data_IF_917403124648
#
_entry.id   IF_917403124648
#
_cell.length_a   1.000
_cell.length_b   1.000
_cell.length_c   1.000
_cell.angle_alpha   90.00
_cell.angle_beta   90.00
_cell.angle_gamma   90.00
#
_symmetry.space_group_name_H-M   'P 1'
#
loop_
_entity.id
_entity.type
_entity.pdbx_description
1 polymer ?
#
# COMPACT_ATOMS: atom_id res chain seq x y z
N UNK A 1 61.88 -60.66 40.41
CA UNK A 1 62.27 -59.59 40.88
C UNK A 1 60.61 -58.85 41.50
N UNK A 2 59.87 -59.16 42.66
CA UNK A 2 58.73 -58.62 43.52
C UNK A 2 57.82 -58.31 42.83
N UNK A 3 56.24 -59.14 42.78
CA UNK A 3 55.28 -59.17 43.76
C UNK A 3 54.63 -58.23 43.35
N UNK A 4 53.02 -58.27 42.92
CA UNK A 4 52.19 -58.75 43.26
C UNK A 4 51.40 -57.23 43.70
N UNK A 5 49.90 -56.82 43.35
CA UNK A 5 48.91 -57.58 42.74
C UNK A 5 47.81 -56.30 43.63
N UNK A 6 46.44 -55.67 43.55
CA UNK A 6 45.14 -55.53 43.87
C UNK A 6 45.24 -54.89 45.24
N UNK A 7 44.26 -53.47 45.09
CA UNK A 7 43.05 -53.71 45.37
C UNK A 7 42.35 -51.87 45.70
N UNK A 8 41.72 -51.39 44.93
CA UNK A 8 40.70 -50.39 45.75
C UNK A 8 40.30 -49.85 47.42
N UNK A 9 40.64 -48.75 47.56
CA UNK A 9 39.43 -48.21 48.26
C UNK A 9 38.77 -46.55 47.32
N UNK A 10 37.93 -46.22 47.65
CA UNK A 10 37.17 -44.88 47.39
C UNK A 10 37.64 -43.54 48.39
N UNK A 11 37.18 -42.32 47.92
CA UNK A 11 37.54 -41.89 49.07
C UNK A 11 36.52 -40.49 48.34
N UNK A 12 35.21 -40.02 48.94
CA UNK A 12 34.11 -38.91 49.09
C UNK A 12 35.11 -37.49 49.41
N UNK A 13 35.33 -36.45 48.86
CA UNK A 13 35.47 -34.82 48.83
C UNK A 13 34.08 -33.83 49.01
N UNK A 14 33.41 -33.39 50.16
CA UNK A 14 32.61 -32.62 49.81
C UNK A 14 33.08 -31.43 49.58
N UNK A 15 33.20 -30.41 48.63
CA UNK A 15 33.23 -29.26 49.06
C UNK A 15 32.43 -28.14 49.17
N UNK A 16 31.82 -27.46 50.15
CA UNK A 16 30.84 -26.17 50.50
C UNK A 16 30.81 -25.60 49.36
N UNK A 17 30.13 -25.15 49.39
CA UNK A 17 29.36 -24.02 47.95
C UNK A 17 29.35 -22.55 49.55
N UNK A 18 30.29 -21.61 49.01
CA UNK A 18 29.89 -20.26 49.22
C UNK A 18 29.28 -19.82 48.42
N UNK A 19 27.77 -19.10 48.77
CA UNK A 19 27.06 -18.53 47.88
C UNK A 19 27.50 -16.98 48.12
N UNK A 20 28.55 -16.65 47.20
CA UNK A 20 28.32 -15.58 46.69
C UNK A 20 27.27 -14.52 46.27
N UNK A 21 26.42 -13.55 46.52
CA UNK A 21 25.09 -13.46 45.97
C UNK A 21 25.95 -12.87 44.18
N UNK A 22 25.90 -13.71 43.42
CA UNK A 22 25.99 -12.93 41.98
C UNK A 22 25.03 -12.11 41.69
N UNK A 23 25.76 -11.03 41.50
CA UNK A 23 24.57 -9.86 40.63
C UNK A 23 23.92 -10.61 39.37
N UNK A 24 23.76 -11.36 39.19
CA UNK A 24 23.17 -11.97 37.76
C UNK A 24 22.39 -10.50 37.23
N UNK A 25 23.16 -9.89 36.39
CA UNK A 25 23.28 -8.45 35.30
C UNK A 25 22.37 -9.56 34.82
N UNK A 26 20.89 -9.36 35.08
CA UNK A 26 19.77 -9.51 33.90
C UNK A 26 19.92 -8.94 33.00
N UNK A 27 20.59 -9.18 31.87
CA UNK A 27 21.23 -8.64 30.98
C UNK A 27 19.31 -8.42 30.06
N UNK A 28 19.49 -7.18 30.57
CA UNK A 28 17.70 -6.10 29.81
C UNK A 28 17.37 -6.99 28.82
N UNK A 29 16.06 -7.42 28.93
CA UNK A 29 15.58 -8.09 27.32
C UNK A 29 16.37 -6.51 26.42
N UNK A 30 16.15 -6.79 25.01
CA UNK A 30 16.47 -6.42 23.74
C UNK A 30 15.82 -5.34 23.92
N UNK A 31 16.11 -3.94 23.70
CA UNK A 31 14.89 -2.90 23.43
C UNK A 31 13.81 -2.65 22.49
N UNK A 32 12.59 -3.14 22.70
CA UNK A 32 12.10 -3.20 21.32
C UNK A 32 11.80 -1.87 20.23
N UNK A 33 11.77 -2.22 18.99
CA UNK A 33 12.30 -0.90 18.04
C UNK A 33 10.76 0.01 18.13
N UNK A 34 9.71 -0.77 18.95
CA UNK A 34 8.97 0.50 18.97
C UNK A 34 8.93 0.99 20.29
N UNK A 35 9.90 0.66 21.15
CA UNK A 35 10.02 1.65 22.86
C UNK A 35 10.45 2.89 22.38
N UNK A 36 9.93 3.67 23.25
CA UNK A 36 10.08 5.25 23.18
C UNK A 36 8.90 6.18 22.28
N UNK A 37 8.48 5.17 21.50
CA UNK A 37 7.64 5.94 19.75
C UNK A 37 5.71 6.46 21.12
N UNK A 38 5.76 7.71 20.29
CA UNK A 38 4.34 7.98 20.68
C UNK A 38 3.01 7.64 20.36
N UNK A 39 2.41 6.88 20.39
CA UNK A 39 0.91 6.56 20.68
C UNK A 39 -0.10 7.63 20.68
N UNK A 40 -1.16 7.46 19.59
CA UNK A 40 -2.22 8.38 19.58
C UNK A 40 -3.26 7.45 18.59
N UNK A 41 -4.40 6.88 19.91
CA UNK A 41 -5.58 6.20 18.83
C UNK A 41 -6.13 6.99 18.30
N UNK A 42 -6.22 6.43 16.93
CA UNK A 42 -7.77 7.09 15.68
C UNK A 42 -9.22 6.55 16.31
N UNK A 43 -9.56 7.69 16.81
CA UNK A 43 -10.91 7.82 17.07
C UNK A 43 -11.75 7.42 15.67
N UNK A 44 -12.58 6.76 15.51
CA UNK A 44 -13.71 6.60 14.84
C UNK A 44 -14.95 7.81 14.50
N UNK A 45 -14.69 8.84 13.32
CA UNK A 45 -15.26 10.18 13.11
C UNK A 45 -14.70 11.44 13.87
N UNK A 46 -13.29 11.13 14.28
CA UNK A 46 -12.36 12.60 14.73
C UNK A 46 -11.41 11.94 13.81
N UNK A 47 -10.96 13.43 13.42
CA UNK A 47 -10.41 13.64 12.01
C UNK A 47 -9.03 14.06 12.59
N UNK A 48 -8.64 14.06 13.43
CA UNK A 48 -7.39 14.77 14.44
C UNK A 48 -6.54 14.14 14.50
N UNK A 49 -5.42 14.50 14.35
CA UNK A 49 -3.57 13.38 13.96
C UNK A 49 -2.83 14.41 15.01
N UNK A 50 -2.98 14.34 16.07
CA UNK A 50 -2.21 15.14 17.30
C UNK A 50 -0.84 14.69 17.21
N UNK A 51 -0.29 13.22 16.96
CA UNK A 51 1.05 13.11 16.47
C UNK A 51 1.47 13.42 14.88
N UNK A 52 0.88 13.99 14.50
CA UNK A 52 1.60 15.18 13.18
C UNK A 52 1.71 16.55 13.48
N UNK A 53 2.86 16.60 13.40
CA UNK A 53 3.37 18.00 13.61
C UNK A 53 4.02 18.65 13.13
N UNK A 54 4.67 19.81 12.92
CA UNK A 54 4.44 20.17 12.24
C UNK A 54 5.67 20.17 10.66
N UNK A 55 6.70 19.27 11.03
CA UNK A 55 7.76 18.28 10.18
C UNK A 55 6.72 17.76 9.24
N UNK A 56 6.03 16.95 9.76
CA UNK A 56 5.34 15.71 8.85
C UNK A 56 4.71 16.99 7.85
N UNK A 57 4.01 18.43 8.37
CA UNK A 57 3.54 19.05 7.11
C UNK A 57 4.46 19.46 5.71
N UNK A 58 5.68 19.57 6.66
CA UNK A 58 6.74 20.19 5.13
C UNK A 58 6.90 19.49 3.76
N UNK A 59 6.42 17.42 4.28
CA UNK A 59 6.48 17.13 3.57
C UNK A 59 5.52 17.26 2.31
N UNK A 60 5.55 16.54 1.07
CA UNK A 60 4.88 17.07 -0.08
C UNK A 60 4.03 15.88 -1.00
N UNK A 61 4.22 14.77 -0.42
CA UNK A 61 3.62 13.21 -0.92
C UNK A 61 3.80 12.23 0.92
N UNK A 62 2.26 11.80 0.72
CA UNK A 62 1.82 11.39 1.95
C UNK A 62 1.48 9.76 1.52
N UNK A 63 1.74 9.03 2.19
CA UNK A 63 1.24 7.61 1.32
C UNK A 63 0.91 6.96 2.52
N UNK A 64 -0.30 5.68 2.71
CA UNK A 64 -0.36 5.14 2.90
C UNK A 64 -0.36 3.86 2.98
N UNK A 65 0.46 2.52 3.29
CA UNK A 65 0.59 1.54 3.09
C UNK A 65 -0.03 0.34 3.75
N UNK A 66 -0.67 -0.27 3.24
CA UNK A 66 -1.64 -1.46 3.37
C UNK A 66 -1.42 -3.05 3.05
N UNK A 67 -2.04 -3.85 3.54
CA UNK A 67 -1.72 -5.16 2.93
C UNK A 67 -3.65 -5.57 2.94
N UNK A 68 -3.79 -5.40 1.44
CA UNK A 68 -5.11 -6.22 1.35
C UNK A 68 -6.57 -6.54 1.79
N UNK A 69 -7.92 -6.83 2.06
CA UNK A 69 -8.50 -7.97 2.90
C UNK A 69 -9.07 -7.42 4.03
N UNK A 70 -8.33 -6.49 4.92
CA UNK A 70 -8.89 -5.76 6.44
C UNK A 70 -9.63 -4.56 6.11
N UNK A 71 -10.63 -4.52 6.97
CA UNK A 71 -11.75 -2.95 6.17
C UNK A 71 -11.13 -1.75 7.20
N UNK A 72 -10.22 -2.06 8.58
CA UNK A 72 -9.45 -0.69 9.22
C UNK A 72 -8.98 -0.11 7.57
N UNK A 73 -8.10 -0.53 7.52
CA UNK A 73 -7.23 0.62 6.52
C UNK A 73 -7.87 1.95 5.55
N UNK A 74 -9.43 0.85 4.97
CA UNK A 74 -10.21 1.77 4.48
C UNK A 74 -10.66 3.22 5.18
N UNK A 75 -10.96 2.74 6.43
CA UNK A 75 -11.16 3.84 7.74
C UNK A 75 -10.10 4.66 7.19
N UNK A 76 -8.93 4.32 8.14
CA UNK A 76 -7.97 5.05 8.30
C UNK A 76 -7.50 5.90 7.07
N UNK A 77 -7.48 5.58 5.52
CA UNK A 77 -7.32 6.39 4.27
C UNK A 77 -8.15 7.57 4.51
N UNK A 78 -9.76 7.34 4.22
CA UNK A 78 -11.06 8.35 4.31
C UNK A 78 -10.53 9.57 5.49
N UNK A 79 -10.36 9.13 6.87
CA UNK A 79 -9.60 10.10 7.59
C UNK A 79 -8.53 10.93 7.53
N UNK A 80 -7.22 10.12 7.21
CA UNK A 80 -5.93 10.67 6.80
C UNK A 80 -6.35 12.08 5.13
N UNK A 81 -7.00 11.38 4.15
CA UNK A 81 -7.78 11.65 3.14
C UNK A 81 -8.26 13.25 3.87
N UNK A 82 -9.29 13.43 4.60
CA UNK A 82 -9.79 14.31 4.65
C UNK A 82 -9.21 15.36 5.38
N UNK A 83 -8.36 14.67 6.76
CA UNK A 83 -7.46 15.37 7.47
C UNK A 83 -6.74 16.19 6.64
N UNK A 84 -5.67 15.73 5.88
CA UNK A 84 -5.00 16.40 5.19
C UNK A 84 -5.31 16.90 4.00
N UNK A 85 -7.15 17.08 3.60
CA UNK A 85 -7.51 17.89 2.48
C UNK A 85 -7.79 19.24 4.05
N UNK A 86 -8.44 19.05 4.54
CA UNK A 86 -8.35 20.22 5.80
C UNK A 86 -7.08 21.22 6.48
N UNK A 87 -6.01 19.92 6.50
CA UNK A 87 -4.86 20.79 7.04
C UNK A 87 -4.22 21.40 6.00
N UNK A 88 -3.96 20.73 5.23
CA UNK A 88 -2.55 20.39 4.46
C UNK A 88 -3.15 20.96 2.71
N UNK A 89 -4.15 20.96 2.42
CA UNK A 89 -4.58 21.00 1.00
C UNK A 89 -4.54 20.05 -0.28
N UNK A 90 -4.27 19.00 0.70
CA UNK A 90 -4.21 18.01 -0.39
C UNK A 90 -5.21 17.76 -0.94
N UNK A 91 -5.63 17.48 -2.56
CA UNK A 91 -6.14 17.69 -3.35
C UNK A 91 -6.40 16.68 -4.17
N UNK A 92 -5.30 15.54 -4.58
CA UNK A 92 -4.95 14.66 -5.49
C UNK A 92 -4.41 13.76 -5.29
N UNK A 93 -4.80 12.87 -5.23
CA UNK A 93 -5.00 11.38 -4.57
C UNK A 93 -4.86 10.94 -5.54
N UNK A 94 -3.14 9.94 -5.05
CA UNK A 94 -2.67 9.45 -6.42
C UNK A 94 -2.57 8.29 -5.81
N UNK A 95 -3.44 7.07 -6.30
CA UNK A 95 -3.85 6.20 -6.43
C UNK A 95 -3.44 4.93 -7.15
N UNK A 96 -3.17 3.69 -6.69
CA UNK A 96 -2.89 2.27 -7.02
C UNK A 96 -4.07 1.76 -8.42
N UNK A 97 -3.89 2.80 -9.10
CA UNK A 97 -4.87 2.14 -9.92
C UNK A 97 -4.38 3.11 -11.51
N UNK A 98 -4.79 2.37 -13.01
CA UNK A 98 -4.73 2.78 -13.77
C UNK A 98 -5.20 3.80 -14.44
N UNK A 99 -4.32 4.84 -15.36
CA UNK A 99 -5.12 6.12 -15.89
C UNK A 99 -6.62 6.58 -16.10
N UNK A 100 -7.06 5.18 -16.98
CA UNK A 100 -8.71 4.68 -17.31
C UNK A 100 -8.98 4.71 -16.15
N UNK A 101 -9.09 4.21 -14.30
CA UNK A 101 -10.03 3.85 -13.55
C UNK A 101 -9.98 5.07 -13.30
N UNK A 102 -8.88 5.89 -12.73
CA UNK A 102 -8.69 7.07 -11.96
C UNK A 102 -9.46 8.20 -13.10
N UNK A 103 -9.74 7.72 -14.40
CA UNK A 103 -10.57 9.21 -15.07
C UNK A 103 -11.87 8.65 -14.43
N UNK A 104 -12.63 7.34 -14.50
CA UNK A 104 -13.86 6.68 -14.21
C UNK A 104 -14.05 7.18 -12.59
N UNK A 105 -13.18 7.05 -11.23
CA UNK A 105 -12.98 7.60 -10.45
C UNK A 105 -13.77 9.07 -10.72
N UNK A 106 -12.88 9.67 -11.12
CA UNK A 106 -13.17 10.83 -11.46
C UNK A 106 -14.63 11.68 -11.77
N UNK A 107 -14.89 10.90 -13.01
CA UNK A 107 -16.41 11.29 -13.72
C UNK A 107 -17.85 10.49 -12.30
N UNK A 108 -17.27 9.57 -11.36
CA UNK A 108 -18.35 9.04 -11.02
C UNK A 108 -18.57 10.51 -9.53
N UNK A 109 -16.87 11.12 -9.13
CA UNK A 109 -17.36 12.02 -8.07
C UNK A 109 -17.70 13.15 -8.86
N UNK A 110 -17.62 13.37 -10.24
CA UNK A 110 -17.89 14.35 -10.69
C UNK A 110 -19.79 14.47 -10.77
N UNK A 111 -20.06 13.59 -11.39
CA UNK A 111 -21.57 13.00 -11.96
C UNK A 111 -22.32 12.38 -11.04
N UNK A 112 -21.45 11.97 -10.09
CA UNK A 112 -22.53 10.53 -8.97
C UNK A 112 -23.34 9.13 -9.61
N UNK A 113 -23.08 9.02 -11.19
CA UNK A 113 -23.00 8.00 -11.44
C UNK A 113 -22.89 6.76 -11.24
N UNK A 114 -22.94 5.76 -10.42
CA UNK A 114 -22.68 4.54 -10.36
C UNK A 114 -22.23 3.64 -11.60
N UNK A 115 -22.84 4.35 -12.84
CA UNK A 115 -22.31 3.13 -13.53
C UNK A 115 -20.85 3.69 -14.70
N UNK A 116 -20.26 4.98 -13.59
CA UNK A 116 -18.99 5.23 -13.87
C UNK A 116 -18.38 4.29 -12.53
N UNK A 117 -18.75 4.26 -11.37
CA UNK A 117 -18.31 3.34 -10.50
C UNK A 117 -17.95 1.90 -10.33
N UNK A 118 -19.27 1.27 -11.07
CA UNK A 118 -19.40 0.13 -12.07
C UNK A 118 -18.29 -0.47 -12.76
N UNK A 119 -17.62 -0.03 -13.60
CA UNK A 119 -17.07 0.31 -14.55
C UNK A 119 -15.20 0.14 -13.75
N UNK A 120 -15.16 0.81 -12.93
CA UNK A 120 -14.04 0.70 -12.26
C UNK A 120 -13.46 -0.81 -11.97
N UNK A 121 -14.48 -1.14 -11.05
CA UNK A 121 -14.46 -2.56 -10.12
C UNK A 121 -14.64 -3.54 -11.18
N UNK A 122 -14.91 -3.60 -12.27
CA UNK A 122 -15.32 -4.77 -13.24
C UNK A 122 -14.26 -5.70 -13.31
N UNK A 123 -13.09 -5.24 -13.46
CA UNK A 123 -12.00 -6.34 -13.67
C UNK A 123 -11.28 -6.51 -12.28
N UNK A 124 -11.59 -5.87 -11.26
CA UNK A 124 -11.49 -6.15 -9.89
C UNK A 124 -12.38 -7.68 -9.64
N UNK A 125 -13.57 -7.18 -9.86
CA UNK A 125 -14.44 -8.06 -9.57
C UNK A 125 -14.59 -9.58 -10.64
N UNK A 126 -13.84 -9.46 -11.38
CA UNK A 126 -13.90 -10.68 -12.54
C UNK A 126 -12.94 -11.33 -12.10
N UNK A 127 -11.47 -10.49 -11.84
CA UNK A 127 -10.88 -11.39 -11.59
C UNK A 127 -10.31 -11.87 -9.88
N UNK A 128 -11.31 -11.62 -8.99
CA UNK A 128 -11.39 -11.95 -7.71
C UNK A 128 -10.66 -11.52 -6.89
N UNK A 129 -10.07 -10.14 -7.41
CA UNK A 129 -8.49 -8.98 -6.48
C UNK A 129 -9.93 -8.35 -5.26
N UNK A 130 -8.73 -8.61 -4.10
CA UNK A 130 -9.14 -8.17 -2.74
C UNK A 130 -10.11 -6.79 -2.60
N UNK A 131 -9.24 -5.89 -4.15
CA UNK A 131 -10.04 -4.44 -4.17
C UNK A 131 -11.40 -4.27 -4.82
N UNK A 132 -11.77 -5.38 -4.94
CA UNK A 132 -13.06 -5.40 -5.56
C UNK A 132 -13.88 -5.58 -4.00
N UNK A 133 -14.33 -4.47 -2.89
CA UNK A 133 -14.77 -4.76 -1.93
C UNK A 133 -15.54 -3.67 -1.97
N UNK A 134 -16.88 -3.59 -0.97
CA UNK A 134 -18.06 -2.66 -0.24
C UNK A 134 -17.17 -1.47 -0.01
N UNK A 135 -16.33 -1.40 1.01
CA UNK A 135 -15.71 -0.46 1.87
C UNK A 135 -14.83 0.31 0.95
N UNK A 136 -14.08 -0.28 -0.18
CA UNK A 136 -13.69 0.39 -0.82
C UNK A 136 -14.61 1.89 -1.84
N UNK A 137 -15.76 0.84 -2.62
CA UNK A 137 -16.98 1.17 -3.55
C UNK A 137 -17.65 2.51 -2.38
N UNK A 138 -17.54 2.32 -1.12
CA UNK A 138 -18.50 3.13 0.07
C UNK A 138 -17.45 4.09 0.29
N UNK A 139 -15.80 4.02 0.29
CA UNK A 139 -15.07 5.35 0.65
C UNK A 139 -14.95 6.07 -0.28
N UNK A 140 -14.90 5.97 -1.76
CA UNK A 140 -15.13 6.17 -3.22
C UNK A 140 -16.80 7.23 -2.99
N UNK A 141 -17.84 6.96 -2.79
CA UNK A 141 -19.08 7.82 -2.02
C UNK A 141 -18.73 8.69 -1.25
N UNK A 142 -18.18 8.20 0.08
CA UNK A 142 -17.87 8.96 1.03
C UNK A 142 -16.98 10.02 0.51
N UNK A 143 -16.08 10.09 -0.39
CA UNK A 143 -15.14 11.34 -1.08
C UNK A 143 -16.07 11.92 -2.06
N UNK A 144 -16.62 11.37 -2.59
CA UNK A 144 -18.07 12.34 -3.30
C UNK A 144 -18.98 13.66 -2.53
N UNK A 145 -19.26 12.60 -1.07
CA UNK A 145 -20.17 13.45 -0.63
C UNK A 145 -19.17 14.66 0.26
N UNK A 146 -17.74 14.37 0.46
CA UNK A 146 -17.36 15.27 1.34
C UNK A 146 -16.66 16.28 -0.32
N UNK A 147 -16.50 15.91 -1.50
CA UNK A 147 -16.02 17.02 -2.20
C UNK A 147 -17.53 18.15 -2.79
N UNK A 148 -18.91 17.51 -2.38
CA UNK A 148 -20.03 18.31 -2.41
C UNK A 148 -19.53 19.16 -1.21
N UNK A 149 -19.53 19.36 -0.09
CA UNK A 149 -19.29 20.24 0.98
C UNK A 149 -18.21 21.17 0.47
N UNK A 150 -17.03 20.77 -0.38
CA UNK A 150 -15.91 21.39 -0.22
C UNK A 150 -15.92 22.45 -1.51
N UNK A 151 -14.95 23.57 -1.03
CA UNK A 151 -14.69 24.72 -2.49
C UNK A 151 -14.26 24.11 -3.49
N UNK A 152 -14.69 24.30 -5.01
CA UNK A 152 -13.79 24.01 -6.12
C UNK A 152 -12.72 23.62 -5.76
N UNK A 153 -11.75 24.57 -5.43
CA UNK A 153 -10.16 24.44 -5.39
C UNK A 153 -10.12 23.33 -4.11
N UNK A 154 -10.65 22.72 -3.60
CA UNK A 154 -10.18 21.88 -2.20
C UNK A 154 -11.06 20.50 -2.92
N UNK A 155 -11.80 20.14 -3.73
CA UNK A 155 -12.05 19.57 -4.54
C UNK A 155 -11.29 18.21 -4.60
N UNK A 156 -11.01 16.80 -4.11
CA UNK A 156 -10.40 15.83 -4.20
C UNK A 156 -10.53 15.33 -5.62
N UNK A 157 -9.19 14.86 -6.26
CA UNK A 157 -9.56 14.29 -7.73
C UNK A 157 -8.39 12.98 -7.27
N UNK A 158 -8.54 12.07 -8.69
CA UNK A 158 -8.00 10.84 -8.28
C UNK A 158 -7.19 10.95 -10.02
N UNK A 159 -5.76 10.41 -9.45
CA UNK A 159 -4.79 10.43 -10.45
C UNK A 159 -3.74 9.32 -10.22
N UNK A 160 -4.31 8.46 -11.30
CA UNK A 160 -3.62 6.63 -11.35
C UNK A 160 -2.36 7.03 -12.17
N UNK A 161 -1.71 5.81 -11.38
CA UNK A 161 -0.16 5.93 -11.48
C UNK A 161 0.11 4.21 -11.89
N UNK A 162 -0.95 3.40 -11.52
CA UNK A 162 -0.20 1.94 -12.09
C UNK A 162 -0.53 1.83 -13.83
N UNK A 163 0.20 0.50 -14.33
CA UNK A 163 -0.06 -0.03 -15.36
C UNK A 163 -1.21 -0.26 -15.49
N UNK A 164 -1.93 -0.50 -17.53
CA UNK A 164 -3.51 -0.92 -17.58
C UNK A 164 -3.67 -2.05 -17.00
N UNK A 165 -4.84 -1.98 -16.15
CA UNK A 165 -5.53 -2.82 -15.49
C UNK A 165 -6.64 -3.26 -16.54
N UNK A 166 -7.68 -3.06 -16.41
CA UNK A 166 -8.63 -3.15 -17.91
C UNK A 166 -8.38 -3.04 -19.11
N UNK A 167 -7.95 -3.29 -20.04
CA UNK A 167 -7.47 -3.26 -21.37
C UNK A 167 -9.06 -2.78 -22.66
N UNK A 168 -10.30 -3.05 -22.05
CA UNK A 168 -11.65 -2.69 -22.69
C UNK A 168 -11.60 -1.43 -22.42
N UNK A 169 -11.58 -1.27 -20.80
CA UNK A 169 -12.03 0.32 -20.28
C UNK A 169 -10.90 1.34 -20.80
N UNK A 170 -9.40 1.38 -20.72
CA UNK A 170 -8.77 1.76 -21.32
C UNK A 170 -8.85 2.27 -22.78
N UNK A 171 -9.68 1.16 -23.61
CA UNK A 171 -10.16 1.54 -24.73
C UNK A 171 -11.75 2.47 -24.78
N UNK A 172 -12.04 2.53 -23.79
CA UNK A 172 -13.20 3.63 -23.18
C UNK A 172 -12.62 4.87 -23.46
N UNK A 173 -12.33 5.04 -21.93
CA UNK A 173 -11.01 6.12 -21.59
C UNK A 173 -10.57 6.77 -22.77
N UNK A 174 -9.49 6.04 -23.72
CA UNK A 174 -9.38 7.04 -25.39
C UNK A 174 -10.62 7.35 -25.79
N UNK A 175 -11.57 6.34 -26.24
CA UNK A 175 -12.54 7.18 -27.01
C UNK A 175 -13.32 8.07 -26.40
N UNK A 176 -13.26 8.18 -24.99
CA UNK A 176 -13.69 9.25 -24.00
C UNK A 176 -12.88 10.81 -24.45
N UNK A 177 -11.60 10.53 -24.14
CA UNK A 177 -10.83 11.62 -24.56
C UNK A 177 -10.98 12.33 -26.00
N UNK A 178 -10.79 11.69 -26.78
CA UNK A 178 -11.54 11.72 -28.36
C UNK A 178 -12.44 12.67 -28.49
N UNK A 179 -13.67 12.25 -27.50
CA UNK A 179 -14.84 13.41 -27.84
C UNK A 179 -14.48 14.99 -27.50
N UNK A 180 -13.55 15.16 -26.60
CA UNK A 180 -13.02 16.72 -26.26
C UNK A 180 -12.07 17.15 -26.56
N UNK A 181 -11.17 16.20 -27.38
CA UNK A 181 -9.71 16.78 -27.91
C UNK A 181 -10.10 16.06 -29.48
N UNK A 182 -10.65 16.92 -30.87
CA UNK A 182 -10.34 16.04 -31.72
C UNK A 182 -9.12 16.28 -32.56
N UNK A 183 -8.56 14.93 -33.32
CA UNK A 183 -7.55 14.74 -34.21
C UNK A 183 -7.41 14.62 -35.22
N UNK A 184 -6.45 15.40 -35.97
CA UNK A 184 -5.74 15.21 -37.48
C UNK A 184 -6.68 13.61 -37.83
N UNK A 185 -6.66 13.81 -39.33
CA UNK A 185 -7.55 12.72 -39.58
C UNK A 185 -6.45 11.07 -39.26
N UNK A 186 -4.80 11.39 -40.28
CA UNK A 186 -3.95 10.40 -40.12
C UNK A 186 -3.45 9.84 -38.65
N UNK A 187 -3.69 11.32 -37.58
CA UNK A 187 -3.14 10.18 -36.50
C UNK A 187 -4.58 9.99 -35.75
N UNK A 188 -6.00 10.71 -36.02
CA UNK A 188 -7.11 9.73 -35.30
C UNK A 188 -7.13 8.10 -36.21
N UNK A 189 -6.39 7.88 -36.87
CA UNK A 189 -6.58 6.35 -37.97
C UNK A 189 -5.52 5.63 -36.84
N UNK A 190 -4.74 6.14 -36.17
CA UNK A 190 -3.58 5.50 -35.58
C UNK A 190 -3.86 5.22 -34.23
N UNK A 191 -4.90 6.32 -33.56
CA UNK A 191 -5.75 5.94 -32.09
C UNK A 191 -6.51 5.10 -31.93
N UNK A 192 -7.22 5.20 -33.46
CA UNK A 192 -8.73 4.10 -33.73
C UNK A 192 -7.85 2.50 -33.64
N UNK A 193 -6.72 2.40 -34.28
CA UNK A 193 -6.07 1.19 -34.03
C UNK A 193 -5.90 0.44 -33.08
N UNK A 194 -5.11 1.65 -31.91
CA UNK A 194 -4.43 0.98 -30.47
C UNK A 194 -6.17 0.77 -29.50
N UNK A 195 -6.93 1.65 -30.05
CA UNK A 195 -8.72 1.58 -29.48
C UNK A 195 -8.87 0.03 -30.14
N UNK A 196 -9.11 -0.17 -31.15
CA UNK A 196 -9.51 -1.77 -31.89
C UNK A 196 -8.24 -3.30 -31.00
N UNK A 197 -7.15 -2.65 -31.02
CA UNK A 197 -6.33 -3.64 -30.12
C UNK A 197 -6.58 -3.95 -28.73
N UNK A 198 -6.74 -2.56 -28.08
CA UNK A 198 -7.08 -2.57 -26.92
C UNK A 198 -8.46 -3.58 -26.30
N UNK A 199 -9.59 -3.76 -27.36
CA UNK A 199 -10.83 -4.25 -27.15
C UNK A 199 -10.78 -5.69 -27.63
N UNK A 200 -9.30 -6.45 -27.98
CA UNK A 200 -9.32 -7.68 -28.55
C UNK A 200 -8.70 -8.52 -27.22
N UNK A 201 -9.12 -9.92 -27.58
CA UNK A 201 -8.57 -10.75 -26.27
C UNK A 201 -6.88 -11.42 -26.16
N UNK A 202 -6.42 -10.93 -25.11
CA UNK A 202 -5.01 -10.85 -25.02
C UNK A 202 -4.13 -9.68 -25.88
N UNK A 203 -4.68 -9.01 -26.61
CA UNK A 203 -4.56 -7.48 -26.91
C UNK A 203 -3.16 -7.43 -27.91
N UNK A 204 -2.95 -7.96 -28.95
CA UNK A 204 -1.88 -8.58 -29.69
C UNK A 204 -0.66 -7.80 -30.25
N UNK A 205 0.13 -7.18 -30.08
CA UNK A 205 0.79 -6.31 -31.00
C UNK A 205 0.67 -5.02 -30.63
N UNK A 206 -0.49 -4.81 -29.24
CA UNK A 206 -0.62 -3.16 -28.58
C UNK A 206 0.66 -2.27 -28.42
N UNK A 207 1.64 -3.42 -27.56
CA UNK A 207 3.12 -2.40 -27.36
C UNK A 207 3.19 -1.42 -28.29
N UNK A 208 3.34 -2.83 -29.39
CA UNK A 208 4.25 -1.79 -30.95
C UNK A 208 2.96 -1.05 -31.89
N UNK A 209 1.92 -0.96 -31.55
CA UNK A 209 1.01 -0.11 -32.50
C UNK A 209 0.73 1.23 -31.35
N UNK A 210 0.95 0.88 -30.07
CA UNK A 210 0.86 2.54 -29.01
C UNK A 210 2.08 3.04 -29.06
N UNK A 211 2.90 2.39 -29.02
CA UNK A 211 4.38 3.66 -29.18
C UNK A 211 4.50 4.23 -30.46
N UNK A 212 4.35 3.37 -31.92
CA UNK A 212 4.25 4.28 -33.04
C UNK A 212 3.31 5.43 -32.79
N UNK A 213 2.07 4.97 -32.81
CA UNK A 213 1.38 6.19 -32.74
C UNK A 213 1.71 6.96 -31.47
N UNK A 214 1.97 7.04 -30.35
CA UNK A 214 2.94 7.86 -29.85
C UNK A 214 3.97 8.97 -29.88
N UNK A 215 4.94 8.05 -30.78
CA UNK A 215 5.73 8.75 -31.94
C UNK A 215 5.39 9.77 -32.82
N UNK A 216 4.21 9.15 -33.20
CA UNK A 216 3.17 10.26 -34.09
C UNK A 216 3.25 11.46 -33.77
N UNK A 217 3.14 11.53 -32.17
CA UNK A 217 2.45 12.44 -31.79
C UNK A 217 3.64 13.75 -31.38
N UNK A 218 3.32 14.89 -31.58
CA UNK A 218 3.58 16.33 -30.80
C UNK A 218 3.65 16.39 -29.24
N UNK A 219 4.02 17.18 -28.39
CA UNK A 219 4.01 17.62 -27.33
C UNK A 219 3.15 18.29 -27.00
N UNK A 220 1.94 18.66 -27.84
CA UNK A 220 0.95 19.15 -27.70
C UNK A 220 0.02 18.91 -26.27
N UNK A 221 0.50 20.03 -25.41
CA UNK A 221 -0.02 19.86 -24.02
C UNK A 221 -2.12 19.83 -24.03
N UNK A 222 -2.45 19.57 -25.08
CA UNK A 222 -4.04 19.25 -25.47
C UNK A 222 -4.00 17.71 -25.37
N UNK A 223 -3.34 17.24 -25.90
CA UNK A 223 -2.85 15.07 -25.53
C UNK A 223 -2.77 14.79 -24.65
N UNK A 224 -2.53 15.40 -23.49
CA UNK A 224 -1.06 14.99 -22.10
C UNK A 224 -2.19 14.18 -21.76
N UNK A 225 -3.24 13.60 -21.81
CA UNK A 225 -3.74 12.64 -20.89
C UNK A 225 -3.80 11.36 -22.21
N UNK A 226 -3.88 11.69 -23.35
CA UNK A 226 -3.52 10.71 -24.48
C UNK A 226 -2.85 10.14 -24.67
N UNK A 227 -1.21 11.30 -24.31
CA UNK A 227 -0.45 10.65 -24.43
C UNK A 227 0.12 9.58 -23.38
N UNK A 228 -0.15 10.09 -22.10
CA UNK A 228 -0.38 9.42 -21.34
C UNK A 228 -0.88 8.09 -21.27
N UNK A 229 -1.93 8.01 -21.30
CA UNK A 229 -2.50 6.52 -21.79
C UNK A 229 -1.84 5.26 -22.83
N UNK A 230 -1.41 6.11 -23.37
CA UNK A 230 -0.60 5.76 -25.21
C UNK A 230 0.61 4.91 -24.34
N UNK A 231 1.32 5.81 -23.21
CA UNK A 231 2.62 5.16 -22.67
C UNK A 231 2.46 4.33 -22.18
N UNK A 232 1.25 3.97 -21.33
CA UNK A 232 0.73 2.86 -21.00
C UNK A 232 0.30 1.65 -21.52
N UNK A 233 -0.09 1.92 -22.80
CA UNK A 233 -0.33 0.91 -23.62
C UNK A 233 1.00 0.22 -24.04
N UNK A 234 1.97 1.22 -24.75
CA UNK A 234 3.49 1.27 -24.98
C UNK A 234 4.42 0.47 -23.57
N UNK A 235 3.91 0.01 -22.38
CA UNK A 235 4.67 -0.54 -21.12
C UNK A 235 4.67 -2.09 -22.01
N UNK A 236 5.66 -2.87 -21.91
CA UNK A 236 5.50 -4.38 -21.28
C UNK A 236 4.92 -5.57 -20.26
N UNK A 237 3.99 -5.35 -20.33
CA UNK A 237 2.97 -5.52 -19.06
C UNK A 237 3.52 -6.94 -18.15
N UNK A 238 4.37 -7.70 -18.91
CA UNK A 238 4.20 -8.90 -18.74
C UNK A 238 6.00 -9.36 -18.17
N UNK A 239 7.00 -8.19 -18.57
CA UNK A 239 8.02 -8.29 -18.42
C UNK A 239 8.17 -8.38 -16.72
N UNK A 240 7.58 -8.13 -15.65
CA UNK A 240 7.53 -8.14 -14.86
C UNK A 240 7.83 -6.32 -13.97
N UNK A 241 7.88 -5.38 -14.69
CA UNK A 241 8.45 -4.12 -15.15
C UNK A 241 7.82 -3.09 -13.62
N UNK A 242 6.47 -3.77 -13.40
CA UNK A 242 5.47 -2.55 -12.38
C UNK A 242 5.85 -1.63 -11.86
N UNK A 243 6.83 -1.67 -11.17
CA UNK A 243 7.77 -0.66 -10.48
C UNK A 243 8.00 0.32 -11.51
N UNK A 244 9.05 0.10 -12.48
CA UNK A 244 9.45 1.17 -13.22
C UNK A 244 8.33 1.77 -14.14
N UNK A 245 7.00 1.07 -14.37
CA UNK A 245 6.46 1.68 -14.84
C UNK A 245 5.28 2.76 -14.15
N UNK A 246 4.92 2.21 -13.28
CA UNK A 246 4.53 3.36 -11.66
C UNK A 246 5.56 4.80 -11.59
N UNK A 247 6.48 4.29 -11.68
CA UNK A 247 7.34 5.39 -11.25
C UNK A 247 7.69 6.63 -12.38
N UNK A 248 7.77 5.82 -13.50
CA UNK A 248 7.86 6.29 -15.23
C UNK A 248 6.34 7.05 -15.20
N UNK A 249 5.60 7.15 -15.03
CA UNK A 249 3.93 7.22 -14.74
C UNK A 249 3.96 8.55 -13.73
N UNK A 250 4.36 8.04 -12.44
CA UNK A 250 4.59 9.32 -11.42
C UNK A 250 5.02 10.75 -11.98
N UNK A 251 6.52 10.14 -12.78
CA UNK A 251 7.12 11.12 -12.83
C UNK A 251 6.93 11.99 -13.90
N UNK A 252 5.82 11.40 -15.33
CA UNK A 252 5.76 12.32 -16.37
C UNK A 252 4.45 12.99 -15.74
N UNK A 253 3.73 12.87 -15.09
CA UNK A 253 2.79 13.09 -14.36
C UNK A 253 2.95 14.66 -13.15
N UNK A 254 3.70 14.24 -12.87
CA UNK A 254 4.08 15.67 -11.78
C UNK A 254 4.59 16.65 -12.65
N UNK A 255 5.07 16.50 -14.00
CA UNK A 255 5.23 17.47 -14.98
C UNK A 255 4.16 17.91 -15.62
N UNK A 256 3.34 17.09 -16.78
CA UNK A 256 2.04 17.50 -17.33
C UNK A 256 1.06 17.99 -16.35
N UNK A 257 0.85 17.33 -15.27
CA UNK A 257 -0.56 17.55 -14.43
C UNK A 257 0.43 19.17 -13.59
N UNK A 258 1.33 19.26 -13.54
CA UNK A 258 2.09 20.20 -12.85
C UNK A 258 1.62 20.15 -10.86
N UNK A 259 2.14 18.87 -11.12
CA UNK A 259 2.28 18.65 -9.64
C UNK A 259 2.97 19.21 -8.58
N UNK A 260 4.23 19.50 -8.85
CA UNK A 260 5.44 19.97 -8.05
C UNK A 260 5.28 21.26 -6.94
N UNK A 261 3.98 21.67 -7.31
CA UNK A 261 3.82 22.96 -6.20
C UNK A 261 2.55 22.33 -5.05
N UNK A 262 2.16 20.91 -5.31
CA UNK A 262 0.61 20.70 -5.04
C UNK A 262 1.05 19.11 -3.54
N UNK A 263 0.49 19.53 -2.32
CA UNK A 263 0.07 18.10 -1.59
C UNK A 263 -0.20 17.28 -2.01
N UNK A 264 0.43 15.45 -2.28
CA UNK A 264 -0.22 14.70 -2.78
C UNK A 264 -0.05 13.11 -1.77
N UNK A 265 -1.54 12.76 -1.64
CA UNK A 265 -1.74 11.32 -0.79
C UNK A 265 -2.19 10.29 -1.72
N UNK A 266 -1.73 9.42 -1.36
CA UNK A 266 -2.28 8.09 -1.39
C UNK A 266 -2.11 6.86 -0.60
N UNK A 267 -3.38 5.70 -0.47
CA UNK A 267 -3.06 4.17 0.07
C UNK A 267 -2.53 3.33 -0.93
N UNK A 268 -1.69 2.97 -0.67
CA UNK A 268 -0.99 1.80 -1.81
C UNK A 268 -0.70 0.50 -0.96
N UNK A 269 -0.47 -0.84 -1.73
CA UNK A 269 -0.22 -1.86 -1.56
C UNK A 269 0.86 -1.67 -0.45
N UNK A 270 1.75 -2.72 0.71
CA UNK A 270 2.29 -1.91 1.94
C UNK A 270 3.62 -1.75 1.42
N UNK A 271 4.29 -2.81 0.07
CA UNK A 271 5.78 -2.26 -0.48
C UNK A 271 6.29 -0.86 -0.91
N UNK A 272 4.92 -0.32 -1.82
CA UNK A 272 4.70 0.88 -2.47
C UNK A 272 5.20 1.90 -1.26
N UNK A 273 5.00 2.16 -0.31
CA UNK A 273 5.39 3.31 0.54
C UNK A 273 6.43 3.04 1.18
N UNK A 274 7.15 1.41 1.03
CA UNK A 274 9.09 1.66 1.84
C UNK A 274 10.04 2.84 1.15
N UNK A 275 10.54 3.33 2.17
CA UNK A 275 11.69 4.31 1.59
C UNK A 275 12.92 4.08 1.09
N UNK A 276 13.01 2.67 1.53
CA UNK A 276 14.87 2.68 1.24
C UNK A 276 14.81 1.05 0.83
N UNK A 277 16.07 0.99 0.01
CA UNK A 277 15.91 -0.34 -0.72
C UNK A 277 15.37 -2.04 0.37
N UNK A 278 15.09 -2.82 -0.02
CA UNK A 278 14.68 -3.97 0.72
C UNK A 278 16.42 -4.90 0.37
N UNK A 279 16.40 -5.41 1.24
CA UNK A 279 18.02 -6.35 1.14
C UNK A 279 18.26 -6.78 -0.05
N UNK A 280 17.73 -7.34 -0.83
CA UNK A 280 17.41 -7.96 -2.37
C UNK A 280 18.07 -7.23 -3.42
N UNK A 281 17.94 -5.29 -2.73
CA UNK A 281 17.84 -4.30 -3.49
C UNK A 281 16.60 -3.72 -4.32
N UNK A 282 15.75 -4.41 -4.47
CA UNK A 282 14.31 -4.15 -5.12
C UNK A 282 13.96 -2.17 -4.33
N UNK A 283 13.70 -1.89 -5.50
CA UNK A 283 13.46 -0.56 -5.07
C UNK A 283 12.10 -0.16 -5.24
N UNK A 284 10.96 0.13 -4.20
CA UNK A 284 9.80 0.55 -4.41
C UNK A 284 9.55 1.56 -4.65
N UNK A 285 8.19 2.11 -5.07
CA UNK A 285 7.64 3.89 -5.71
C UNK A 285 8.74 4.52 -4.82
N UNK A 286 8.27 4.36 -3.07
CA UNK A 286 9.15 5.16 -2.31
C UNK A 286 10.32 5.84 -2.37
N UNK A 287 10.94 4.26 -2.73
CA UNK A 287 12.55 4.06 -2.86
C UNK A 287 13.02 5.05 -3.44
N UNK A 288 12.58 4.83 -5.02
CA UNK A 288 12.54 5.14 -6.18
C UNK A 288 12.23 6.89 -6.04
N UNK A 289 11.14 7.07 -5.77
CA UNK A 289 10.91 8.97 -5.67
C UNK A 289 12.44 9.61 -4.91
N UNK A 290 12.64 8.39 -3.83
CA UNK A 290 13.77 9.26 -2.84
C UNK A 290 14.91 9.28 -3.60
N UNK A 291 15.32 8.28 -4.62
CA UNK A 291 16.89 8.21 -5.00
C UNK A 291 16.49 8.97 -6.19
N UNK A 292 15.66 9.43 -6.93
CA UNK A 292 15.08 10.15 -8.14
C UNK A 292 15.42 11.78 -8.36
N UNK A 293 15.40 12.12 -9.27
CA UNK A 293 15.79 13.69 -9.51
C UNK A 293 14.94 14.41 -9.09
N UNK A 294 13.30 14.10 -9.09
CA UNK A 294 12.36 15.00 -8.38
C UNK A 294 12.41 15.72 -7.03
N UNK A 295 11.34 17.00 -7.57
CA UNK A 295 11.96 18.21 -6.54
C UNK A 295 11.45 17.20 -5.38
N UNK A 296 10.17 16.36 -5.55
CA UNK A 296 9.83 15.78 -4.24
C UNK A 296 10.36 14.61 -2.74
N UNK A 297 11.91 14.23 -4.09
CA UNK A 297 12.43 12.81 -3.18
C UNK A 297 12.76 13.03 -2.07
N UNK A 298 13.01 14.11 -1.56
CA UNK A 298 13.06 14.51 0.24
C UNK A 298 12.17 15.02 1.09
N UNK A 299 10.69 14.94 0.55
CA UNK A 299 9.80 15.16 0.89
C UNK A 299 8.60 14.16 1.01
N UNK A 300 8.77 13.40 1.05
CA UNK A 300 8.17 11.75 1.65
C UNK A 300 8.08 11.53 2.86
N UNK A 301 6.37 11.25 3.18
CA UNK A 301 5.90 10.72 4.46
C UNK A 301 5.55 9.65 4.36
N UNK A 302 5.85 8.57 5.00
CA UNK A 302 4.96 7.20 4.74
C UNK A 302 4.20 6.70 5.91
N UNK A 303 3.18 6.03 6.01
CA UNK A 303 2.52 5.72 7.23
C UNK A 303 2.54 4.67 6.56
N UNK A 304 2.58 3.21 7.76
CA UNK A 304 2.34 1.93 6.76
C UNK A 304 1.29 1.19 8.19
N UNK A 305 0.24 0.44 7.63
CA UNK A 305 -0.70 -0.25 8.30
C UNK A 305 -0.15 -1.77 8.61
N UNK A 306 0.32 -2.08 9.90
CA UNK A 306 0.16 -3.44 11.23
C UNK A 306 -0.64 -3.50 11.38
N UNK A 307 -1.10 -5.64 11.02
CA UNK A 307 -2.38 -6.16 11.58
C UNK A 307 -2.45 -6.89 12.91
N UNK A 308 -3.25 -6.92 13.83
CA UNK A 308 -3.11 -8.01 14.83
C UNK A 308 -4.67 -7.86 14.74
N UNK A 309 -5.03 -9.67 15.45
CA UNK A 309 -5.72 -9.76 15.88
C UNK A 309 -7.28 -10.05 14.48
N UNK A 310 -6.60 -9.38 13.79
CA UNK A 310 -7.72 -9.10 12.24
C UNK A 310 -7.68 -10.14 11.41
N UNK A 311 -9.25 -10.00 10.78
CA UNK A 311 -9.53 -10.72 9.71
C UNK A 311 -9.28 -9.99 8.47
N UNK A 312 -8.83 -10.89 7.34
CA UNK A 312 -8.54 -10.79 5.99
C UNK A 312 -9.98 -11.16 5.36
N UNK A 313 -10.46 -11.03 3.90
CA UNK A 313 -10.53 -11.49 2.94
C UNK A 313 -9.43 -11.83 1.81
N UNK A 314 -9.60 -12.89 1.33
CA UNK A 314 -8.25 -13.49 0.26
C UNK A 314 -8.92 -14.31 -0.28
N UNK A 315 -8.49 -14.03 -1.75
CA UNK A 315 -9.07 -14.95 -2.83
C UNK A 315 -8.50 -16.78 -2.80
N UNK A 316 -9.45 -17.55 -2.33
CA UNK A 316 -9.43 -19.13 -1.93
C UNK A 316 -8.49 -19.56 -2.74
N UNK A 317 -8.42 -19.55 -3.70
CA UNK A 317 -7.66 -19.99 -4.34
C UNK A 317 -5.66 -20.12 -4.60
N UNK A 318 -5.67 -18.81 -4.11
CA UNK A 318 -4.53 -17.83 -3.26
C UNK A 318 -3.99 -18.65 -1.86
N UNK A 319 -4.79 -19.50 -1.44
CA UNK A 319 -4.03 -19.89 -0.39
C UNK A 319 -4.08 -21.62 -0.30
N UNK A 320 -2.96 -22.00 0.82
CA UNK A 320 -3.03 -23.58 1.02
C UNK A 320 -4.12 -23.92 1.30
N UNK A 321 -4.51 -25.53 0.56
CA UNK A 321 -5.47 -26.27 0.62
C UNK A 321 -6.28 -26.34 1.72
N UNK A 322 -5.30 -26.51 3.08
CA UNK A 322 -6.03 -26.55 4.36
C UNK A 322 -6.28 -25.25 5.27
N UNK A 323 -5.99 -24.11 4.92
CA UNK A 323 -6.55 -23.11 4.82
C UNK A 323 -7.78 -22.43 4.00
N UNK A 324 -8.30 -23.14 3.02
CA UNK A 324 -9.21 -23.23 1.75
C UNK A 324 -10.68 -23.01 2.36
N UNK A 325 -11.45 -22.06 2.13
CA UNK A 325 -13.02 -21.98 2.49
C UNK A 325 -13.34 -22.96 1.46
N UNK A 326 -13.75 -24.17 1.55
CA UNK A 326 -14.38 -25.05 0.11
C UNK A 326 -15.52 -24.82 -0.12
N UNK A 327 -15.32 -24.47 -1.94
CA UNK A 327 -16.55 -24.03 -2.48
C UNK A 327 -17.04 -22.39 -2.43
N UNK A 328 -16.00 -21.74 -1.82
CA UNK A 328 -15.82 -19.76 -1.89
C UNK A 328 -15.09 -19.68 -2.73
N UNK A 329 -15.77 -18.63 -3.17
CA UNK A 329 -14.51 -17.53 -4.01
C UNK A 329 -13.83 -16.70 -3.23
N UNK A 330 -13.99 -16.70 -1.77
CA UNK A 330 -13.01 -15.98 -0.52
C UNK A 330 -12.98 -16.63 0.20
N UNK A 331 -11.82 -16.75 1.04
CA UNK A 331 -11.84 -17.29 2.20
C UNK A 331 -11.38 -16.13 3.63
N UNK A 332 -12.57 -15.77 4.50
CA UNK A 332 -11.86 -15.16 5.69
C UNK A 332 -10.90 -16.04 6.63
N UNK A 333 -9.82 -15.28 6.87
CA UNK A 333 -8.06 -15.63 7.82
C UNK A 333 -7.40 -14.76 8.22
N UNK A 334 -7.02 -15.30 9.11
CA UNK A 334 -6.23 -14.61 10.02
C UNK A 334 -4.69 -14.60 9.62
N UNK A 335 -4.29 -15.43 8.82
CA UNK A 335 -3.00 -15.80 8.82
C UNK A 335 -2.00 -15.14 8.83
N UNK A 336 -1.90 -14.02 7.86
CA UNK A 336 -1.32 -13.07 7.72
C UNK A 336 -1.16 -11.89 8.77
N UNK A 337 -2.03 -11.76 9.65
CA UNK A 337 -1.55 -11.07 10.70
C UNK A 337 0.15 -11.05 11.02
N UNK A 338 0.37 -9.28 11.25
CA UNK A 338 2.05 -9.38 11.78
C UNK A 338 2.54 -9.67 13.40
N UNK A 339 1.28 -10.40 13.92
CA UNK A 339 1.61 -11.09 15.49
C UNK A 339 0.73 -12.33 14.76
N UNK A 340 0.98 -13.10 13.70
CA UNK A 340 0.28 -14.45 12.97
C UNK A 340 1.32 -15.36 12.73
N UNK A 341 0.96 -16.39 12.46
CA UNK A 341 1.59 -17.63 12.32
C UNK A 341 2.50 -18.14 10.89
N UNK A 342 2.50 -16.73 9.76
CA UNK A 342 2.71 -16.79 8.56
C UNK A 342 4.07 -15.39 8.51
N UNK A 343 3.95 -14.71 9.63
CA UNK A 343 4.80 -13.23 9.80
C UNK A 343 4.73 -12.89 10.74
N UNK A 344 5.82 -12.31 11.88
CA UNK A 344 6.20 -12.10 13.07
C UNK A 344 6.62 -10.76 12.50
N UNK A 345 6.36 -9.65 12.97
CA UNK A 345 6.68 -8.41 13.28
C UNK A 345 7.63 -8.61 14.74
N UNK A 346 9.13 -8.18 14.89
CA UNK A 346 9.63 -8.27 15.97
C UNK A 346 9.69 -7.06 16.95
N UNK A 347 8.98 -7.03 18.03
CA UNK A 347 8.70 -6.19 19.11
C UNK A 347 7.42 -5.39 18.90
N UNK A 348 6.53 -6.52 18.26
CA UNK A 348 4.85 -5.84 18.25
C UNK A 348 4.23 -6.31 19.32
N UNK A 349 4.80 -7.56 19.98
CA UNK A 349 3.74 -8.33 21.38
C UNK A 349 3.82 -6.91 22.72
N UNK A 350 4.85 -6.03 22.49
CA UNK A 350 5.58 -5.33 23.35
C UNK A 350 4.82 -3.69 23.02
N UNK A 351 4.33 -3.26 21.43
CA UNK A 351 3.47 -2.73 21.00
C UNK A 351 2.23 -2.57 21.41
N UNK A 352 1.58 -4.04 21.75
CA UNK A 352 0.41 -4.16 21.82
C UNK A 352 0.00 -4.45 23.05
N UNK A 353 0.71 -4.24 24.26
CA UNK A 353 0.77 -3.95 25.64
C UNK A 353 0.33 -2.41 25.90
N UNK A 354 0.67 -1.78 25.10
CA UNK A 354 0.74 -0.05 25.13
C UNK A 354 -0.21 0.19 24.53
N UNK A 355 -1.21 -0.63 23.66
CA UNK A 355 -2.29 0.11 23.16
C UNK A 355 -3.93 -1.14 23.26
N UNK A 356 -4.92 -0.47 22.67
CA UNK A 356 -5.65 -0.97 23.62
C UNK A 356 -6.65 -2.15 22.56
N UNK A 357 -6.93 -3.36 22.92
CA UNK A 357 -7.47 -4.35 22.04
C UNK A 357 -8.43 -3.96 21.07
N UNK A 358 -8.53 -4.44 19.93
CA UNK A 358 -9.82 -3.63 19.16
C UNK A 358 -9.48 -1.81 18.75
N UNK A 359 -8.58 -1.73 19.33
CA UNK A 359 -7.68 0.22 18.47
C UNK A 359 -7.23 -0.23 17.30
N UNK A 360 -7.38 0.96 16.63
CA UNK A 360 -6.69 1.49 15.61
C UNK A 360 -5.39 2.82 16.21
N UNK A 361 -4.41 2.21 16.05
CA UNK A 361 -3.38 3.50 16.74
C UNK A 361 -2.23 3.51 15.84
N UNK A 362 -1.97 4.94 15.77
CA UNK A 362 -0.93 5.75 15.26
C UNK A 362 0.63 5.46 15.99
N UNK A 363 1.34 5.74 15.34
CA UNK A 363 2.66 5.29 16.03
C UNK A 363 3.43 6.09 15.72
N UNK A 364 4.53 6.96 15.80
CA UNK A 364 5.15 8.34 15.40
C UNK A 364 6.60 7.17 15.34
N UNK A 365 7.53 6.91 14.83
CA UNK A 365 8.88 5.60 14.91
C UNK A 365 9.83 7.18 14.71
N UNK A 366 9.69 7.98 14.22
CA UNK A 366 10.66 9.16 14.18
C UNK A 366 10.73 10.11 14.64
N UNK A 367 9.91 10.41 15.98
CA UNK A 367 10.42 11.09 17.30
C UNK A 367 11.71 10.43 17.75
N UNK A 368 11.85 12.05 18.45
CA UNK A 368 13.25 12.12 19.29
C UNK A 368 13.22 11.28 20.49
N UNK A 369 14.39 10.34 20.40
CA UNK A 369 14.43 9.40 21.54
C UNK A 369 13.81 7.91 21.07
N UNK A 370 12.53 7.97 20.33
CA UNK A 370 12.31 6.37 19.88
C UNK A 370 13.69 5.54 19.35
N UNK A 371 12.94 4.11 20.36
CA UNK A 371 14.47 3.18 19.15
C UNK A 371 14.51 3.04 17.84
N UNK A 372 13.10 2.88 17.46
CA UNK A 372 12.89 3.10 15.71
C UNK A 372 14.32 4.26 15.38
N UNK A 373 14.54 4.78 15.82
CA UNK A 373 15.44 5.85 14.69
C UNK A 373 17.19 5.44 14.93
N UNK A 374 17.16 4.01 15.39
CA UNK A 374 18.90 3.55 15.62
C UNK A 374 18.58 1.95 15.55
N UNK A 375 17.24 1.63 15.52
CA UNK A 375 17.02 -0.02 15.26
C UNK A 375 16.47 -0.41 13.78
N UNK A 376 16.72 -1.76 13.41
CA UNK A 376 15.89 -1.91 12.00
C UNK A 376 14.71 -2.59 12.21
N UNK A 377 13.50 -2.37 11.67
CA UNK A 377 12.73 -3.75 11.74
C UNK A 377 12.85 -4.96 11.43
N UNK A 378 12.15 -5.84 12.21
CA UNK A 378 12.99 -7.67 11.43
C UNK A 378 11.35 -8.33 11.37
N UNK A 379 11.83 -9.09 10.63
CA UNK A 379 10.63 -9.95 10.02
C UNK A 379 11.04 -10.95 10.14
N UNK A 380 10.16 -11.84 10.99
CA UNK A 380 10.14 -13.68 10.92
C UNK A 380 8.66 -13.97 10.11
N UNK A 381 9.60 -15.06 9.64
CA UNK A 381 8.35 -16.07 8.26
C UNK A 381 8.44 -17.45 8.85
N UNK A 382 7.67 -17.51 8.44
CA UNK A 382 6.68 -19.13 9.05
C UNK A 382 8.08 -20.39 7.96
N UNK A 383 8.73 -21.73 8.61
CA UNK A 383 9.36 -22.41 7.80
C UNK A 383 8.17 -22.38 6.31
N UNK A 384 9.28 -22.61 5.59
CA UNK A 384 8.54 -22.77 3.73
C UNK A 384 7.54 -21.55 2.84
N UNK A 385 7.98 -20.25 4.17
CA UNK A 385 7.60 -18.89 3.03
C UNK A 385 8.65 -18.92 2.05
N UNK A 386 7.44 -18.92 0.77
CA UNK A 386 8.69 -18.71 -0.16
C UNK A 386 9.70 -17.19 -0.46
N UNK A 387 10.64 -17.49 -0.79
CA UNK A 387 12.06 -15.98 -0.17
C UNK A 387 11.39 -15.14 -1.26
N UNK A 388 10.26 -14.72 -2.24
CA UNK A 388 10.32 -14.63 -2.77
C UNK A 388 8.97 -13.24 -2.80
N UNK A 389 8.40 -14.30 -1.45
CA UNK A 389 7.25 -13.12 -1.20
C UNK A 389 7.65 -12.72 0.46
N UNK A 390 8.66 -13.37 0.91
CA UNK A 390 9.54 -12.10 2.21
C UNK A 390 9.66 -10.92 1.66
N UNK A 391 9.59 -10.14 2.68
CA UNK A 391 10.24 -9.28 3.08
C UNK A 391 11.04 -8.74 3.62
N UNK A 392 12.24 -8.27 3.74
CA UNK A 392 13.53 -8.33 4.50
C UNK A 392 13.74 -6.97 4.32
N UNK A 393 14.17 -6.17 5.84
CA UNK A 393 14.73 -5.16 5.40
C UNK A 393 16.06 -4.84 5.51
N UNK A 394 16.67 -4.23 5.26
CA UNK A 394 18.22 -4.26 5.55
C UNK A 394 19.01 -3.93 7.14
N UNK A 395 19.54 -4.77 7.83
CA UNK A 395 19.56 -5.09 9.14
C UNK A 395 20.30 -3.43 9.70
N UNK A 396 21.42 -2.96 8.85
CA UNK A 396 21.97 -2.11 8.99
C UNK A 396 21.14 -0.61 8.87
N UNK A 397 20.08 -0.72 8.39
CA UNK A 397 18.92 0.55 8.37
C UNK A 397 18.38 0.68 9.67
N UNK A 398 17.86 1.63 10.20
CA UNK A 398 16.94 2.06 10.93
C UNK A 398 15.62 2.44 10.38
N UNK A 399 14.24 1.46 11.38
CA UNK A 399 13.36 1.50 11.08
C UNK A 399 12.64 2.53 10.23
N UNK A 400 13.27 3.99 11.01
CA UNK A 400 12.94 4.92 10.19
C UNK A 400 13.33 5.51 8.70
N UNK A 401 14.41 4.73 8.42
CA UNK A 401 14.67 4.93 6.66
C UNK A 401 13.44 4.25 5.86
N UNK A 402 12.99 3.12 6.55
CA UNK A 402 11.69 2.48 5.16
C UNK A 402 10.74 3.54 5.50
N UNK A 403 9.80 3.82 6.77
CA UNK A 403 8.60 4.19 7.19
C UNK A 403 8.88 5.40 8.44
N UNK A 404 7.94 6.57 8.50
CA UNK A 404 7.68 7.73 9.85
C UNK A 404 7.22 7.10 10.55
N UNK A 405 5.95 6.70 10.15
CA UNK A 405 5.03 5.98 10.72
C UNK A 405 4.29 4.68 10.73
N UNK A 406 3.58 4.56 11.82
CA UNK A 406 2.90 3.20 11.60
C UNK A 406 1.49 3.29 12.48
N UNK A 407 0.49 2.58 11.78
CA UNK A 407 -1.01 2.42 12.39
C UNK A 407 -1.32 0.79 12.42
N UNK A 408 -1.39 0.66 13.60
CA UNK A 408 -1.41 -0.80 14.19
C UNK A 408 -2.94 -0.73 14.48
N UNK A 409 -3.50 -1.71 13.59
CA UNK A 409 -4.78 -2.09 13.39
C UNK A 409 -5.50 -3.20 14.10
N UNK A 410 -6.32 -3.25 15.35
CA UNK A 410 -6.71 -4.54 16.06
C UNK A 410 -7.62 -4.73 15.90
N UNK A 411 -8.07 -6.14 15.77
CA UNK A 411 -9.48 -6.63 16.06
C UNK A 411 -10.33 -6.38 14.69
N UNK A 412 -9.99 -5.60 13.50
CA UNK A 412 -10.67 -5.47 12.46
C UNK A 412 -11.29 -6.61 11.66
N UNK A 413 -12.68 -6.36 11.04
CA UNK A 413 -12.98 -7.40 10.48
C UNK A 413 -12.45 -7.28 8.80
N UNK A 414 -12.83 -8.54 7.70
CA UNK A 414 -12.31 -8.78 6.59
C UNK A 414 -13.31 -7.61 6.01
N UNK A 415 -13.03 -6.83 5.04
CA UNK A 415 -13.31 -6.10 3.72
C UNK A 415 -14.69 -7.62 2.75
N UNK A 416 -15.67 -6.86 2.44
CA UNK A 416 -17.02 -7.13 2.22
C UNK A 416 -16.66 -7.58 0.51
N UNK A 417 -16.94 -8.58 0.19
CA UNK A 417 -16.83 -8.73 -1.23
C UNK A 417 -18.12 -8.06 -1.80
N UNK A 418 -17.33 -7.13 -3.56
CA UNK A 418 -18.64 -6.55 -4.07
C UNK A 418 -19.46 -7.42 -4.64
N UNK A 419 -20.71 -7.64 -4.39
CA UNK A 419 -22.15 -8.25 -5.20
C UNK A 419 -22.28 -9.41 -4.45
N UNK A 420 -21.81 -10.00 -3.50
CA UNK A 420 -22.30 -10.58 -2.21
C UNK A 420 -23.44 -10.98 -2.43
N UNK A 421 -24.42 -11.85 -1.68
CA UNK A 421 -25.96 -11.44 -1.22
C UNK A 421 -25.88 -10.79 -0.14
N UNK A 422 -26.91 -10.18 -0.07
CA UNK A 422 -26.86 -9.30 1.12
C UNK A 422 -26.40 -7.55 0.90
N UNK A 423 -25.98 -7.66 0.33
CA UNK A 423 -24.92 -6.10 -0.41
C UNK A 423 -26.15 -4.73 -0.51
N UNK A 424 -27.60 -5.26 -0.98
CA UNK A 424 -28.53 -4.63 -1.85
C UNK A 424 -29.19 -3.67 -0.34
N UNK A 425 -29.27 -3.87 1.06
CA UNK A 425 -30.45 -3.11 1.39
C UNK A 425 -29.92 -2.32 2.42
N UNK A 426 -28.38 -1.57 2.31
CA UNK A 426 -28.16 -0.28 3.13
C UNK A 426 -27.82 0.91 2.62
N UNK A 427 -28.41 0.94 1.81
CA UNK A 427 -27.95 2.22 1.10
C UNK A 427 -28.99 2.93 0.32
N UNK A 428 -29.88 3.46 1.39
CA UNK A 428 -31.01 4.16 1.16
C UNK A 428 -31.39 4.75 2.79
N UNK A 429 -30.70 5.96 3.50
CA UNK A 429 -31.58 6.65 4.53
C UNK A 429 -30.61 7.70 4.46
#
# INVERSE_FOLDING_TARGET
MKVTLLLRYTLLWAVLLLDTPGVRAQTAAPESVFAGAPLETIEAGREAFALFDKAFYTNQLFLLGESHGVRGPQDVDFALLKHLNARAGVRTYMAEVDCAKAFYLNEYLRTGQDSALRLVFRSWMAGRAQWANQEFYRKIQRIRFLNLTLPTARRIRFVGLDELQDLPLAADYVTALLRTSPLAPGLRSRVDSVVAVLRQLGAPGLMGVARRTLASMGPNVEYDDLRHALANAGYDLRAGRREDNIFANFQALMQTKRLAHEKLYGMWGLGHVLQSPLQNGFLDLAARIRQSALPVHDKVASVLCVFSECRMLYPTDGLPGPWQAAGQPYTTTDKFNHDGPLVTIIGLAELKQRTAPGSTTLVRLDAPGAAATRQPIQLRYAPGMPPEQQIQFRPELPATAYVQYLVLVRGSGPVTPLGAPGAAATSLR
#
